data_IF_523331726962
#
_entry.id   IF_523331726962
#
_cell.length_a   1.000
_cell.length_b   1.000
_cell.length_c   1.000
_cell.angle_alpha   90.00
_cell.angle_beta   90.00
_cell.angle_gamma   90.00
#
_symmetry.space_group_name_H-M   'P 1'
#
loop_
_entity.id
_entity.type
_entity.pdbx_description
1 polymer ?
#
# COMPACT_ATOMS: atom_id res chain seq x y z
N UNK A 1 16.68 33.51 16.19
CA UNK A 1 18.14 32.67 15.94
C UNK A 1 17.70 31.46 16.25
N UNK A 2 17.57 29.84 15.73
CA UNK A 2 17.76 28.96 15.98
C UNK A 2 18.52 28.45 16.66
N UNK A 3 18.47 27.62 18.10
CA UNK A 3 20.08 27.07 18.62
C UNK A 3 19.99 25.54 17.97
N UNK A 4 21.51 25.54 17.77
CA UNK A 4 22.12 23.90 17.11
C UNK A 4 21.30 23.06 17.50
N UNK A 5 20.74 23.02 19.38
CA UNK A 5 19.94 21.81 19.62
C UNK A 5 18.47 21.77 19.18
N UNK A 6 17.97 23.29 19.11
CA UNK A 6 16.49 23.37 18.47
C UNK A 6 16.54 22.50 16.56
N UNK A 7 17.90 22.85 15.94
CA UNK A 7 17.56 22.40 14.88
C UNK A 7 17.97 20.56 14.63
N UNK A 8 19.13 20.47 15.72
CA UNK A 8 19.23 18.85 15.94
C UNK A 8 18.08 17.55 16.39
N UNK A 9 16.94 18.35 17.37
CA UNK A 9 15.98 17.72 17.48
C UNK A 9 14.56 17.86 16.10
N UNK A 10 14.70 18.61 15.51
CA UNK A 10 13.84 19.28 14.26
C UNK A 10 14.58 17.71 13.03
N UNK A 11 15.59 17.79 13.06
CA UNK A 11 16.37 16.15 12.32
C UNK A 11 15.83 15.12 12.71
N UNK A 12 16.25 15.29 14.62
CA UNK A 12 15.30 13.77 14.82
C UNK A 12 14.08 12.81 14.52
N UNK A 13 12.92 14.28 14.72
CA UNK A 13 11.88 14.38 14.52
C UNK A 13 11.17 14.24 13.20
N UNK A 14 11.91 14.42 12.26
CA UNK A 14 12.20 14.08 10.28
C UNK A 14 12.40 12.48 9.96
N UNK A 15 13.23 12.38 10.76
CA UNK A 15 13.92 11.00 11.15
C UNK A 15 13.19 9.87 11.40
N UNK A 16 12.65 10.23 12.76
CA UNK A 16 11.33 9.30 13.21
C UNK A 16 10.24 8.86 12.19
N UNK A 17 9.56 10.46 11.96
CA UNK A 17 8.28 10.42 10.63
C UNK A 17 9.06 9.73 9.22
N UNK A 18 10.14 9.48 8.74
CA UNK A 18 10.91 8.75 7.75
C UNK A 18 10.74 7.59 7.87
N UNK A 19 11.45 7.01 9.04
CA UNK A 19 11.44 5.61 9.57
C UNK A 19 9.81 5.10 9.71
N UNK A 20 9.21 5.57 10.44
CA UNK A 20 7.36 5.31 10.52
C UNK A 20 6.82 5.18 9.11
N UNK A 21 6.97 6.40 7.97
CA UNK A 21 6.58 5.97 6.86
C UNK A 21 6.53 5.30 5.98
N UNK A 22 8.09 4.45 6.44
CA UNK A 22 9.19 3.71 5.29
C UNK A 22 8.80 2.12 6.08
N UNK A 23 8.04 2.24 7.57
CA UNK A 23 7.72 0.83 8.16
C UNK A 23 6.47 0.56 7.37
N UNK A 24 5.47 1.78 7.41
CA UNK A 24 4.35 1.57 6.58
C UNK A 24 4.43 1.13 5.30
N UNK A 25 4.71 1.81 4.17
CA UNK A 25 5.12 1.39 2.89
C UNK A 25 5.44 0.01 3.19
N UNK A 26 6.04 -0.64 3.83
CA UNK A 26 6.32 -2.24 3.90
C UNK A 26 5.47 -2.91 3.74
N UNK A 27 4.44 -2.42 5.49
CA UNK A 27 2.94 -3.13 5.39
C UNK A 27 2.27 -2.63 4.69
N UNK A 28 2.10 -1.79 3.63
CA UNK A 28 1.03 -1.56 2.62
C UNK A 28 1.47 -2.73 1.38
N UNK A 29 2.65 -2.87 0.91
CA UNK A 29 3.43 -3.21 0.22
C UNK A 29 3.11 -4.70 0.43
N UNK A 30 3.09 -5.66 1.48
CA UNK A 30 2.96 -6.72 2.17
C UNK A 30 1.60 -7.62 1.70
N UNK A 31 0.37 -6.04 2.51
CA UNK A 31 -0.77 -6.50 2.10
C UNK A 31 -1.48 -6.33 0.62
N UNK A 32 -0.60 -5.56 -0.06
CA UNK A 32 -1.06 -5.04 -1.42
C UNK A 32 -0.98 -7.10 -2.19
N UNK A 33 0.84 -7.51 -2.06
CA UNK A 33 1.22 -8.43 -2.21
C UNK A 33 -0.03 -9.78 -2.40
N UNK A 34 -0.46 -9.46 -0.91
CA UNK A 34 -1.25 -10.94 -0.27
C UNK A 34 -2.67 -10.84 -1.32
N UNK A 35 -3.06 -9.68 -1.17
CA UNK A 35 -4.25 -9.16 -1.77
C UNK A 35 -4.47 -9.41 -3.59
N UNK A 36 -3.27 -9.60 -4.19
CA UNK A 36 -2.81 -9.43 -5.54
C UNK A 36 -2.95 -11.40 -5.95
N UNK A 37 -2.10 -11.96 -4.72
CA UNK A 37 -2.10 -13.09 -5.10
C UNK A 37 -3.61 -13.92 -5.28
N UNK A 38 -4.34 -13.59 -4.21
CA UNK A 38 -5.52 -14.06 -3.39
C UNK A 38 -6.89 -13.73 -5.36
N UNK A 39 -6.10 -12.98 -5.71
CA UNK A 39 -7.01 -12.17 -6.71
C UNK A 39 -6.87 -13.02 -8.05
N UNK A 40 -5.61 -13.34 -8.17
CA UNK A 40 -5.02 -14.30 -8.92
C UNK A 40 -5.48 -15.60 -8.84
N UNK A 41 -5.28 -16.26 -7.30
CA UNK A 41 -6.03 -17.65 -7.01
C UNK A 41 -7.68 -18.14 -7.06
N UNK A 42 -8.38 -16.67 -6.77
CA UNK A 42 -9.77 -17.12 -7.52
C UNK A 42 -10.27 -16.63 -8.62
N UNK A 43 -9.36 -16.01 -10.17
CA UNK A 43 -9.56 -15.89 -11.18
C UNK A 43 -9.26 -17.27 -11.84
N UNK A 44 -7.96 -18.13 -10.97
CA UNK A 44 -7.74 -19.16 -11.64
C UNK A 44 -8.90 -20.24 -10.91
N UNK A 45 -9.33 -20.11 -10.15
CA UNK A 45 -9.99 -21.41 -9.72
C UNK A 45 -11.73 -21.08 -9.98
N UNK A 46 -11.86 -20.25 -10.25
CA UNK A 46 -13.50 -19.99 -10.37
C UNK A 46 -14.00 -20.47 -11.81
N UNK A 47 -12.99 -20.03 -12.99
CA UNK A 47 -12.82 -20.30 -14.31
C UNK A 47 -12.89 -21.51 -14.98
N UNK A 48 -12.72 -22.48 -14.03
CA UNK A 48 -12.70 -24.04 -14.62
C UNK A 48 -14.03 -25.26 -13.71
N UNK A 49 -15.17 -24.67 -14.01
CA UNK A 49 -15.82 -25.88 -13.23
C UNK A 49 -16.80 -26.41 -14.51
N UNK A 50 -16.06 -27.02 -15.35
CA UNK A 50 -16.42 -28.54 -16.10
C UNK A 50 -15.24 -29.38 -16.35
N UNK A 51 -15.57 -30.73 -15.52
CA UNK A 51 -16.32 -31.80 -16.28
C UNK A 51 -16.73 -33.32 -15.04
N UNK A 52 -17.30 -34.13 -15.52
CA UNK A 52 -18.29 -35.18 -14.76
C UNK A 52 -19.26 -34.67 -13.91
N UNK A 53 -20.31 -34.77 -14.94
CA UNK A 53 -21.91 -35.27 -14.55
C UNK A 53 -22.40 -36.36 -15.61
N UNK A 54 -22.26 -37.36 -15.34
CA UNK A 54 -23.34 -38.24 -16.38
C UNK A 54 -24.75 -38.46 -16.27
N UNK A 55 -25.53 -37.94 -17.46
CA UNK A 55 -26.52 -37.38 -17.51
C UNK A 55 -27.72 -38.56 -18.17
N UNK A 56 -27.45 -39.50 -18.11
CA UNK A 56 -28.99 -40.63 -18.94
C UNK A 56 -29.81 -40.93 -17.15
N UNK A 57 -30.84 -40.18 -17.58
CA UNK A 57 -32.63 -40.51 -16.63
C UNK A 57 -32.88 -39.94 -15.65
N UNK A 58 -33.24 -38.52 -15.80
CA UNK A 58 -34.45 -37.74 -15.23
C UNK A 58 -34.47 -36.31 -15.93
N UNK A 59 -35.82 -36.17 -16.35
CA UNK A 59 -35.85 -35.16 -17.45
C UNK A 59 -37.00 -33.77 -17.16
N UNK A 60 -37.29 -34.39 -16.05
CA UNK A 60 -38.30 -33.05 -15.64
C UNK A 60 -37.82 -32.11 -14.46
N UNK A 61 -37.58 -33.06 -13.42
CA UNK A 61 -36.96 -32.32 -12.17
C UNK A 61 -35.56 -31.78 -12.38
N UNK A 62 -34.79 -31.87 -13.75
CA UNK A 62 -33.21 -31.73 -13.72
C UNK A 62 -33.43 -30.09 -14.41
N UNK A 63 -34.58 -29.99 -15.53
CA UNK A 63 -34.71 -28.56 -16.02
C UNK A 63 -34.72 -27.78 -14.93
N UNK A 64 -35.52 -27.77 -13.52
CA UNK A 64 -35.87 -27.15 -12.81
C UNK A 64 -34.96 -27.21 -11.72
N UNK A 65 -33.82 -27.93 -11.80
CA UNK A 65 -32.67 -27.77 -11.20
C UNK A 65 -31.41 -27.87 -11.91
N UNK A 66 -31.41 -27.50 -12.99
CA UNK A 66 -30.27 -26.99 -14.04
C UNK A 66 -30.96 -25.24 -14.20
N UNK A 67 -32.07 -24.96 -14.19
CA UNK A 67 -32.25 -23.98 -13.88
C UNK A 67 -31.84 -22.91 -12.68
N UNK A 68 -32.49 -23.56 -11.64
CA UNK A 68 -31.84 -22.92 -10.01
C UNK A 68 -30.31 -23.02 -10.12
N UNK A 69 -29.72 -24.14 -10.90
CA UNK A 69 -28.03 -24.10 -10.72
C UNK A 69 -27.83 -23.49 -11.63
N UNK A 70 -27.71 -22.57 -12.99
CA UNK A 70 -27.58 -21.73 -13.63
C UNK A 70 -27.73 -20.34 -13.15
N UNK A 71 -29.40 -20.02 -12.44
CA UNK A 71 -29.44 -18.57 -11.40
C UNK A 71 -28.43 -18.48 -10.28
N UNK A 72 -28.72 -19.86 -9.23
CA UNK A 72 -26.99 -19.66 -8.53
C UNK A 72 -25.71 -19.14 -9.12
N UNK A 73 -25.25 -19.89 -10.11
CA UNK A 73 -23.99 -19.87 -11.02
C UNK A 73 -23.78 -18.16 -11.42
N UNK A 74 -24.98 -17.73 -12.27
CA UNK A 74 -24.99 -16.16 -12.41
C UNK A 74 -24.81 -15.60 -11.32
N UNK A 75 -25.73 -15.78 -10.19
CA UNK A 75 -25.75 -14.95 -9.09
C UNK A 75 -23.96 -15.14 -8.39
N UNK A 76 -23.39 -16.11 -8.15
CA UNK A 76 -22.29 -16.25 -8.04
C UNK A 76 -21.35 -15.18 -8.25
N UNK A 77 -21.35 -15.20 -9.96
CA UNK A 77 -20.22 -14.62 -10.85
C UNK A 77 -20.23 -13.33 -10.63
N UNK A 78 -21.70 -13.05 -10.85
CA UNK A 78 -21.69 -11.35 -10.48
C UNK A 78 -21.21 -11.06 -9.30
N UNK A 79 -21.49 -11.68 -8.21
CA UNK A 79 -20.99 -10.85 -6.63
C UNK A 79 -19.80 -11.34 -7.04
N UNK A 80 -18.45 -12.22 -7.45
CA UNK A 80 -17.89 -12.40 -7.56
C UNK A 80 -16.66 -11.45 -7.91
N UNK A 81 -17.92 -11.12 -9.29
CA UNK A 81 -17.03 -9.78 -10.50
C UNK A 81 -16.86 -8.94 -9.72
N UNK A 82 -18.39 -8.41 -8.66
CA UNK A 82 -18.40 -7.29 -7.45
C UNK A 82 -17.23 -7.11 -7.03
N UNK A 83 -17.39 -8.58 -6.01
CA UNK A 83 -15.72 -8.25 -5.20
C UNK A 83 -14.51 -8.28 -6.12
N UNK A 84 -14.06 -8.36 -6.75
CA UNK A 84 -13.34 -8.21 -7.59
C UNK A 84 -12.68 -7.28 -8.20
N UNK A 85 -14.00 -6.40 -8.58
CA UNK A 85 -14.13 -4.60 -8.73
C UNK A 85 -13.40 -4.30 -7.41
N UNK A 86 -14.30 -4.33 -6.71
CA UNK A 86 -13.91 -3.62 -5.47
C UNK A 86 -12.98 -3.68 -5.05
N UNK A 87 -12.13 -4.91 -5.33
CA UNK A 87 -10.56 -5.41 -4.63
C UNK A 87 -9.71 -4.86 -5.67
N UNK A 88 -9.77 -4.07 -6.80
CA UNK A 88 -8.95 -3.65 -7.46
C UNK A 88 -8.91 -2.12 -7.07
N UNK A 89 -10.25 -1.74 -6.60
CA UNK A 89 -10.15 -0.02 -6.19
C UNK A 89 -9.30 -0.27 -5.10
N UNK A 90 -9.35 -1.38 -4.15
CA UNK A 90 -8.98 -0.84 -2.94
C UNK A 90 -7.32 -0.89 -3.28
N UNK A 91 -6.86 -1.86 -4.21
CA UNK A 91 -4.78 -2.00 -4.86
C UNK A 91 -4.90 -0.70 -5.13
N UNK A 92 -5.77 0.01 -5.79
CA UNK A 92 -4.99 1.11 -6.75
C UNK A 92 -4.94 2.17 -5.41
N UNK A 93 -6.35 2.40 -4.27
CA UNK A 93 -5.82 3.49 -3.44
C UNK A 93 -4.43 2.61 -2.33
N UNK A 94 -4.13 1.34 -2.18
CA UNK A 94 -2.96 1.20 -1.66
C UNK A 94 -1.89 2.03 -2.34
N UNK A 95 -1.62 1.52 -3.53
CA UNK A 95 -0.75 2.22 -4.71
C UNK A 95 -0.71 3.58 -4.36
N UNK A 96 -1.88 4.28 -4.53
CA UNK A 96 -2.12 5.87 -4.61
C UNK A 96 -1.36 6.44 -2.90
N UNK A 97 -1.61 5.38 -1.88
CA UNK A 97 -0.96 5.96 -0.42
C UNK A 97 0.21 5.57 -0.68
N UNK A 98 1.10 4.40 -1.26
CA UNK A 98 2.38 4.54 -0.73
C UNK A 98 2.92 5.19 -1.94
N UNK A 99 2.48 6.19 -3.12
CA UNK A 99 3.16 7.00 -3.81
C UNK A 99 3.23 8.29 -3.06
N UNK A 100 1.88 8.67 -2.22
CA UNK A 100 1.64 9.37 -1.32
C UNK A 100 2.89 9.90 0.06
N UNK A 101 2.80 8.77 0.42
CA UNK A 101 3.99 8.02 1.78
C UNK A 101 5.15 8.58 0.89
N UNK A 102 5.60 7.71 -0.11
CA UNK A 102 7.37 8.52 -0.54
C UNK A 102 7.77 9.63 -0.73
N UNK A 103 6.70 10.48 -1.48
CA UNK A 103 6.99 11.83 -1.78
C UNK A 103 7.05 12.68 -0.42
N UNK A 104 5.75 12.01 1.14
CA UNK A 104 5.91 12.90 2.20
C UNK A 104 8.00 12.51 2.69
N UNK A 105 8.24 10.81 2.37
CA UNK A 105 9.34 10.83 2.75
C UNK A 105 10.47 12.10 2.18
N UNK A 106 10.96 11.67 1.04
CA UNK A 106 11.57 13.06 -0.41
C UNK A 106 11.48 14.34 0.32
N UNK A 107 10.14 14.79 0.83
CA UNK A 107 10.40 16.27 1.59
C UNK A 107 10.83 16.30 2.84
N UNK A 108 10.66 15.73 4.02
CA UNK A 108 11.56 15.26 5.04
C UNK A 108 12.60 15.19 4.79
N UNK A 109 13.26 14.41 3.52
CA UNK A 109 14.80 14.17 3.82
C UNK A 109 15.09 15.38 3.04
N UNK A 110 14.94 16.34 2.20
CA UNK A 110 15.53 17.13 1.73
C UNK A 110 15.24 18.60 3.10
N UNK A 111 14.30 18.15 4.05
CA UNK A 111 14.54 19.40 5.30
C UNK A 111 15.51 18.85 5.88
N UNK A 112 15.82 17.78 6.46
CA UNK A 112 16.45 16.96 6.89
C UNK A 112 17.66 18.02 6.27
N UNK A 113 18.28 17.83 5.10
CA UNK A 113 19.49 18.08 4.12
C UNK A 113 19.85 19.34 4.54
N UNK A 114 18.43 20.46 4.70
CA UNK A 114 18.67 21.81 4.69
C UNK A 114 18.92 22.36 6.34
N UNK A 115 18.22 21.98 6.95
CA UNK A 115 18.56 21.86 8.33
C UNK A 115 20.19 21.50 8.92
N UNK A 116 20.61 20.42 8.31
CA UNK A 116 22.22 19.73 8.03
C UNK A 116 22.71 21.23 8.30
N UNK A 117 22.72 21.65 6.91
CA UNK A 117 23.19 22.60 5.89
C UNK A 117 23.27 23.64 7.20
N UNK A 118 22.23 24.14 7.61
CA UNK A 118 21.90 25.51 8.59
C UNK A 118 22.34 25.24 9.88
N UNK A 119 22.78 24.23 10.21
CA UNK A 119 23.22 23.53 11.76
C UNK A 119 25.14 23.62 11.26
N UNK A 120 25.62 22.90 9.90
CA UNK A 120 27.02 23.48 9.88
C UNK A 120 27.45 24.72 9.59
N UNK A 121 26.95 25.80 9.25
CA UNK A 121 26.66 27.36 8.94
C UNK A 121 26.66 27.81 10.37
N UNK A 122 26.11 27.44 11.23
CA UNK A 122 25.89 27.79 12.54
C UNK A 122 26.83 27.29 13.69
N UNK A 123 27.45 26.29 13.32
CA UNK A 123 28.84 25.44 13.96
C UNK A 123 30.00 26.63 13.63
N UNK A 124 30.14 26.75 12.45
CA UNK A 124 30.86 27.10 11.51
C UNK A 124 31.55 29.07 12.07
N UNK A 125 30.34 29.43 12.31
CA UNK A 125 30.03 30.94 12.38
C UNK A 125 30.86 30.69 14.39
N UNK A 126 30.36 30.14 14.95
CA UNK A 126 30.90 30.14 16.23
C UNK A 126 32.06 29.99 16.92
N UNK A 127 33.02 28.84 15.81
CA UNK A 127 34.73 28.34 15.67
C UNK A 127 34.68 29.65 15.61
N UNK A 128 34.86 30.27 14.41
CA UNK A 128 34.89 32.18 13.44
C UNK A 128 35.11 32.72 15.10
N UNK A 129 34.27 32.78 15.58
CA UNK A 129 33.80 34.06 16.54
C UNK A 129 34.75 33.54 17.89
N UNK A 130 34.92 32.47 17.91
CA UNK A 130 35.85 31.74 19.19
C UNK A 130 37.33 32.37 18.95
N UNK A 131 38.27 32.14 17.42
CA UNK A 131 39.23 32.49 17.04
C UNK A 131 39.63 33.78 17.09
N UNK A 132 38.79 34.98 17.21
CA UNK A 132 38.94 36.45 17.00
C UNK A 132 39.01 37.04 18.50
N UNK A 133 38.74 36.06 19.35
CA UNK A 133 38.70 36.60 20.80
C UNK A 133 40.15 36.08 21.51
N UNK A 134 40.74 35.13 21.16
CA UNK A 134 42.18 35.01 21.35
C UNK A 134 43.06 35.28 21.47
#
# INVERSE_FOLDING_TARGET
MRTIEEIQAEIDELWEKVNKATEFIAILREVQGRVTKKKEDINSDIYNPFKLYDMTRASKWRGDRECEAADLQTDGCVHTENSQKSTAVLLDEIAAEIERLEKCIEEWKKRIEHLEAEKDELENLQDNGNQETQ
#
